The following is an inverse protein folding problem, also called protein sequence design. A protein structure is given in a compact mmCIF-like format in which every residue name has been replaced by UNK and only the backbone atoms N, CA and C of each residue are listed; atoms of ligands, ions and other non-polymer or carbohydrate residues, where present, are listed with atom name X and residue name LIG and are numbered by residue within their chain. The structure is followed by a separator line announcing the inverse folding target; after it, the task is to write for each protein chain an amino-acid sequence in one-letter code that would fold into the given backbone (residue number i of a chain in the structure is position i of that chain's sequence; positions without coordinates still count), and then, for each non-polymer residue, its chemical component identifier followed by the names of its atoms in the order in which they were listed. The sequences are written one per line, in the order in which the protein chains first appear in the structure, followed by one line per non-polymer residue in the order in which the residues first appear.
data_IF_975845526685
#
_entry.id   IF_975845526685
#
_cell.length_a   1.000
_cell.length_b   1.000
_cell.length_c   1.000
_cell.angle_alpha   90.00
_cell.angle_beta   90.00
_cell.angle_gamma   90.00
#
_symmetry.space_group_name_H-M   'P 1'
#
loop_
_entity.id
_entity.type
_entity.pdbx_description
1 polymer ?
#
# COMPACT_ATOMS: atom_id res chain seq x y z
N UNK A 1 -8.71 33.59 -0.45
CA UNK A 1 -8.86 34.71 -1.69
C UNK A 1 -8.13 34.77 -2.88
N UNK A 2 -8.48 33.61 -3.24
CA UNK A 2 -9.53 33.08 -4.12
C UNK A 2 -8.93 32.29 -5.66
N UNK A 3 -9.64 31.15 -6.17
CA UNK A 3 -9.57 30.71 -7.58
C UNK A 3 -10.33 31.46 -7.88
N UNK A 4 -10.94 32.89 -8.23
CA UNK A 4 -11.82 33.24 -9.51
C UNK A 4 -12.11 32.83 -10.83
N UNK A 5 -13.51 32.03 -10.84
CA UNK A 5 -13.54 31.58 -11.74
C UNK A 5 -13.55 32.57 -12.96
N UNK A 6 -12.98 32.60 -14.12
CA UNK A 6 -13.20 33.36 -15.80
C UNK A 6 -14.04 32.01 -16.28
N UNK A 7 -14.99 32.77 -16.94
CA UNK A 7 -15.64 31.69 -17.93
C UNK A 7 -15.03 31.70 -19.18
N UNK A 8 -15.00 30.93 -20.11
CA UNK A 8 -14.88 30.62 -21.79
C UNK A 8 -13.27 30.02 -21.85
N UNK A 9 -12.99 29.40 -22.03
CA UNK A 9 -11.90 28.19 -23.41
C UNK A 9 -10.20 29.37 -23.12
N UNK A 10 -9.72 28.25 -22.61
CA UNK A 10 -8.04 27.74 -22.81
C UNK A 10 -7.46 28.71 -22.17
N UNK A 11 -7.04 28.70 -21.11
CA UNK A 11 -5.76 28.92 -20.55
C UNK A 11 -5.42 28.04 -19.08
N UNK A 12 -4.10 27.41 -19.42
CA UNK A 12 -3.53 26.91 -17.95
C UNK A 12 -3.71 27.23 -17.28
N UNK A 13 -4.84 27.37 -15.76
CA UNK A 13 -4.36 27.54 -14.87
C UNK A 13 -4.17 26.25 -14.16
N UNK A 14 -2.48 26.59 -14.09
CA UNK A 14 -1.78 25.68 -13.29
C UNK A 14 -2.14 25.67 -11.66
N UNK A 15 -2.97 25.28 -10.76
CA UNK A 15 -3.20 25.09 -9.50
C UNK A 15 -1.98 24.11 -9.03
N UNK A 16 -0.56 24.46 -9.19
CA UNK A 16 0.52 23.34 -9.15
C UNK A 16 0.80 22.77 -7.54
N UNK A 17 -0.18 23.29 -6.75
CA UNK A 17 -0.26 22.97 -5.28
C UNK A 17 -1.76 22.33 -4.94
N UNK A 18 -1.69 20.91 -5.15
CA UNK A 18 -2.96 20.47 -4.55
C UNK A 18 -2.42 20.36 -2.54
N UNK A 19 -3.01 21.44 -2.06
CA UNK A 19 -3.39 20.67 -0.53
C UNK A 19 -4.10 19.92 -0.23
N UNK A 20 -3.93 19.11 0.49
CA UNK A 20 -4.91 18.21 1.79
C UNK A 20 -6.26 18.82 1.83
N UNK A 21 -7.11 18.43 1.14
CA UNK A 21 -8.92 18.75 2.27
C UNK A 21 -8.32 18.63 3.40
N UNK A 22 -9.11 19.47 4.09
CA UNK A 22 -8.87 19.17 5.41
C UNK A 22 -10.37 18.16 5.90
N UNK A 23 -9.83 16.48 6.58
CA UNK A 23 -11.44 15.75 7.07
C UNK A 23 -11.91 16.48 7.98
N UNK A 24 -13.35 16.89 7.12
CA UNK A 24 -14.54 17.26 8.09
C UNK A 24 -15.48 16.44 8.18
N UNK A 25 -15.65 15.34 7.42
CA UNK A 25 -16.57 14.09 7.93
C UNK A 25 -16.12 13.07 8.34
N UNK A 26 -16.95 12.61 9.38
CA UNK A 26 -16.15 11.35 10.36
C UNK A 26 -16.11 9.75 9.54
N UNK A 27 -16.43 10.74 8.33
CA UNK A 27 -16.94 9.10 7.14
C UNK A 27 -14.99 9.08 6.54
N UNK A 28 -14.95 10.36 6.38
CA UNK A 28 -13.08 10.62 5.67
C UNK A 28 -12.10 9.87 6.73
N UNK A 29 -12.74 9.89 8.49
CA UNK A 29 -11.21 9.48 9.21
C UNK A 29 -10.76 7.60 9.23
N UNK A 30 -12.03 6.93 8.19
CA UNK A 30 -11.93 5.72 8.21
C UNK A 30 -11.40 5.55 6.77
N UNK A 31 -10.84 6.16 5.78
CA UNK A 31 -10.38 6.89 4.75
C UNK A 31 -8.74 6.43 4.77
N UNK A 32 -8.42 5.64 4.03
CA UNK A 32 -6.65 5.51 3.71
C UNK A 32 -6.05 6.74 4.02
N UNK A 33 -4.99 7.33 4.71
CA UNK A 33 -3.93 8.29 4.53
C UNK A 33 -2.95 8.15 3.16
N UNK A 34 -3.09 7.08 2.32
CA UNK A 34 -2.12 6.92 1.94
C UNK A 34 -2.36 5.57 1.10
N UNK A 35 -2.43 5.84 -0.36
CA UNK A 35 -2.17 4.72 -1.11
C UNK A 35 -1.30 4.44 -1.52
N UNK A 36 -0.45 3.50 -1.71
CA UNK A 36 0.83 3.48 -2.65
C UNK A 36 1.10 2.17 -3.63
N UNK A 37 1.34 2.34 -4.91
CA UNK A 37 1.58 1.08 -5.67
C UNK A 37 3.32 1.01 -6.35
N UNK A 38 3.22 -0.54 -6.14
CA UNK A 38 4.83 -0.82 -6.35
C UNK A 38 4.25 -2.26 -7.78
N UNK A 39 5.03 -2.26 -8.15
CA UNK A 39 5.48 -3.51 -9.06
C UNK A 39 6.43 -4.45 -8.90
N UNK A 40 6.48 -5.60 -8.75
CA UNK A 40 7.33 -6.31 -8.03
C UNK A 40 7.40 -7.75 -9.25
N UNK A 41 8.91 -8.06 -9.65
CA UNK A 41 8.41 -9.54 -10.95
C UNK A 41 9.67 -10.57 -10.10
N UNK A 42 9.34 -11.66 -10.53
CA UNK A 42 10.08 -13.20 -9.98
C UNK A 42 9.72 -13.79 -10.91
N UNK A 43 10.55 -14.79 -11.44
CA UNK A 43 10.57 -16.04 -12.36
C UNK A 43 9.23 -16.87 -11.38
N UNK A 44 9.07 -17.95 -12.16
CA UNK A 44 7.90 -19.44 -11.73
C UNK A 44 9.01 -19.81 -10.61
N UNK A 45 8.32 -20.11 -9.71
CA UNK A 45 8.93 -21.70 -8.99
C UNK A 45 10.63 -20.80 -7.63
N UNK A 46 9.73 -19.27 -7.60
CA UNK A 46 11.07 -18.64 -6.66
C UNK A 46 10.73 -19.05 -5.45
N UNK A 47 12.20 -19.01 -4.47
CA UNK A 47 12.55 -19.92 -3.57
C UNK A 47 11.47 -19.29 -2.51
N UNK A 48 10.75 -20.68 -1.94
CA UNK A 48 9.73 -20.25 -0.66
C UNK A 48 10.45 -20.81 0.29
N UNK A 49 10.36 -19.98 1.39
CA UNK A 49 9.76 -18.57 1.91
C UNK A 49 10.69 -17.71 1.13
N UNK A 50 10.48 -16.44 0.80
CA UNK A 50 11.28 -15.47 0.66
C UNK A 50 10.38 -13.95 0.73
N UNK A 51 10.87 -12.81 1.42
CA UNK A 51 10.34 -11.70 1.55
C UNK A 51 10.37 -10.78 0.37
N UNK A 52 9.35 -10.70 0.16
CA UNK A 52 9.06 -9.72 -1.30
C UNK A 52 8.72 -7.71 -1.12
N UNK A 53 8.35 -7.76 0.28
CA UNK A 53 7.94 -6.31 0.21
C UNK A 53 7.80 -6.14 1.93
N UNK A 54 8.27 -4.85 2.01
CA UNK A 54 8.61 -4.40 3.69
C UNK A 54 7.64 -2.88 4.03
N UNK A 55 6.03 -3.12 4.57
CA UNK A 55 5.87 -2.16 4.72
C UNK A 55 6.39 -1.51 6.67
N UNK A 56 5.94 -0.51 6.48
CA UNK A 56 5.89 0.33 8.00
C UNK A 56 5.59 1.77 7.71
N UNK A 57 5.59 2.72 8.42
CA UNK A 57 5.49 4.09 8.76
C UNK A 57 7.15 5.00 8.37
N UNK A 58 6.50 5.82 7.87
CA UNK A 58 7.98 6.73 7.30
C UNK A 58 8.93 7.09 8.27
N UNK A 59 8.19 7.21 9.47
CA UNK A 59 9.17 7.52 10.62
C UNK A 59 8.71 6.35 11.73
N UNK A 60 9.34 5.86 12.63
CA UNK A 60 8.59 5.10 13.66
C UNK A 60 8.64 6.07 15.02
N UNK A 61 7.98 6.13 15.95
CA UNK A 61 8.04 6.50 17.37
C UNK A 61 7.76 5.62 18.36
N UNK A 62 8.37 5.57 19.52
CA UNK A 62 8.08 5.10 20.27
C UNK A 62 6.02 4.89 20.49
N UNK A 63 5.54 3.52 20.93
CA UNK A 63 4.53 3.53 21.21
C UNK A 63 3.94 3.39 20.01
N UNK A 64 4.22 3.62 18.80
CA UNK A 64 3.52 2.66 17.17
C UNK A 64 3.48 1.86 17.54
N UNK A 65 2.18 1.19 17.72
CA UNK A 65 1.98 -0.41 17.03
C UNK A 65 1.29 -0.32 15.55
N UNK A 66 1.32 -1.45 14.95
CA UNK A 66 1.33 -1.55 13.54
C UNK A 66 0.56 -2.39 12.93
N UNK A 67 -0.70 -2.60 12.23
CA UNK A 67 -0.99 -4.64 11.88
C UNK A 67 -0.84 -4.53 10.59
N UNK A 68 -0.74 -5.61 9.99
CA UNK A 68 -0.75 -5.86 8.52
C UNK A 68 -1.63 -6.77 8.22
N UNK A 69 -2.66 -6.50 7.09
CA UNK A 69 -3.08 -7.73 6.47
C UNK A 69 -2.96 -7.33 5.41
N UNK A 70 -3.19 -8.84 4.12
CA UNK A 70 -3.57 -9.07 3.08
C UNK A 70 -5.27 -8.86 2.78
N UNK A 71 -5.65 -7.92 1.72
CA UNK A 71 -7.22 -7.60 2.28
C UNK A 71 -7.68 -8.28 0.59
N UNK A 72 -6.57 -8.17 -0.31
CA UNK A 72 -7.46 -9.00 -1.71
C UNK A 72 -6.19 -9.46 -2.20
N UNK A 73 -6.44 -10.39 -3.30
CA UNK A 73 -5.18 -11.16 -4.66
C UNK A 73 -4.45 -11.78 -4.15
N UNK A 74 -4.99 -12.35 -2.76
CA UNK A 74 -3.93 -13.90 -2.24
C UNK A 74 -4.63 -15.37 -2.29
N UNK A 75 -5.99 -15.07 -3.09
CA UNK A 75 -7.25 -16.35 -3.35
C UNK A 75 -6.70 -17.85 -2.81
N UNK A 76 -4.86 -17.74 -3.56
CA UNK A 76 -4.49 -18.76 -3.15
C UNK A 76 -3.50 -19.17 -2.32
N UNK A 77 -3.34 -18.24 -1.21
CA UNK A 77 -2.69 -18.20 -0.15
C UNK A 77 -1.36 -18.68 -0.40
N UNK A 78 -0.61 -17.69 -1.58
CA UNK A 78 0.68 -17.60 -1.78
C UNK A 78 1.83 -17.25 -1.05
N UNK A 79 1.07 -15.74 -0.55
CA UNK A 79 1.54 -14.49 0.52
C UNK A 79 1.12 -14.91 1.64
N UNK A 80 1.60 -14.29 2.84
CA UNK A 80 1.63 -13.94 3.61
C UNK A 80 2.26 -12.72 5.00
N UNK A 81 1.52 -12.19 5.88
CA UNK A 81 1.97 -11.08 6.19
C UNK A 81 3.15 -11.37 7.78
N UNK A 82 4.26 -11.09 7.72
CA UNK A 82 5.43 -11.40 8.93
C UNK A 82 5.66 -9.87 9.94
N UNK A 83 5.18 -10.28 10.96
CA UNK A 83 6.13 -8.96 12.32
C UNK A 83 7.45 -9.17 12.08
N UNK A 84 8.26 -7.64 11.61
CA UNK A 84 9.66 -7.74 11.84
C UNK A 84 10.15 -7.62 13.52
N UNK A 85 9.17 -6.34 13.60
CA UNK A 85 8.88 -5.53 14.90
C UNK A 85 7.78 -4.68 15.09
N UNK A 86 7.79 -3.98 15.83
CA UNK A 86 6.35 -3.06 16.47
C UNK A 86 6.12 -2.50 15.45
N UNK A 87 7.09 -1.91 14.32
CA UNK A 87 6.80 -1.28 13.39
C UNK A 87 7.35 -1.46 12.25
N UNK A 88 7.41 -2.49 12.00
CA UNK A 88 7.36 -2.80 10.43
C UNK A 88 7.30 -4.10 10.12
N UNK A 89 5.99 -4.72 8.62
CA UNK A 89 6.13 -6.44 8.78
C UNK A 89 6.63 -6.30 7.17
N UNK A 90 6.79 -7.64 7.18
CA UNK A 90 7.04 -7.85 5.79
C UNK A 90 6.01 -8.62 5.02
N UNK A 91 6.03 -8.72 3.66
CA UNK A 91 5.03 -9.67 2.80
C UNK A 91 5.82 -10.58 2.38
N UNK A 92 5.71 -11.88 2.45
CA UNK A 92 6.58 -12.98 2.10
C UNK A 92 5.89 -13.99 0.93
N UNK A 93 6.66 -14.24 -0.03
CA UNK A 93 5.76 -15.56 -0.71
C UNK A 93 5.96 -16.69 -0.12
N UNK A 94 4.90 -17.60 0.32
CA UNK A 94 5.49 -18.85 1.82
C UNK A 94 5.31 -20.28 0.77
N UNK A 95 4.88 -19.76 -0.35
CA UNK A 95 4.95 -21.25 -1.03
C UNK A 95 5.16 -20.93 -2.72
N UNK A 96 5.94 -21.73 -3.83
CA UNK A 96 6.50 -21.13 -4.88
C UNK A 96 5.31 -21.43 -6.05
N UNK A 97 5.49 -20.42 -7.17
CA UNK A 97 4.41 -20.32 -7.68
C UNK A 97 4.74 -20.63 -9.37
N UNK A 98 4.13 -21.88 -9.72
CA UNK A 98 3.76 -23.02 -10.43
C UNK A 98 4.20 -22.01 -12.03
N UNK A 99 2.91 -21.55 -12.07
CA UNK A 99 2.59 -20.81 -13.20
C UNK A 99 3.05 -19.27 -13.67
N UNK A 100 2.76 -19.11 -15.23
CA UNK A 100 3.73 -17.39 -14.98
C UNK A 100 1.98 -16.72 -15.29
N UNK A 101 1.87 -15.67 -14.63
CA UNK A 101 0.48 -14.71 -13.97
C UNK A 101 0.85 -13.28 -13.35
N UNK A 102 0.15 -12.98 -13.43
CA UNK A 102 -0.24 -11.41 -12.52
C UNK A 102 -1.26 -11.21 -11.49
N UNK A 103 -0.83 -10.69 -10.23
CA UNK A 103 -1.42 -10.64 -9.30
C UNK A 103 -1.48 -9.18 -8.79
N UNK A 104 -2.52 -9.31 -8.49
CA UNK A 104 -2.88 -7.47 -7.48
C UNK A 104 -3.17 -7.76 -6.02
N UNK A 105 -1.61 -8.01 -5.55
CA UNK A 105 -1.95 -7.86 -4.13
C UNK A 105 -2.27 -6.34 -3.28
N UNK A 106 -3.40 -6.37 -2.96
CA UNK A 106 -4.01 -5.22 -2.02
C UNK A 106 -3.51 -5.68 -0.09
N UNK A 107 -2.32 -4.69 0.08
CA UNK A 107 -2.45 -4.83 1.56
C UNK A 107 -2.38 -3.56 2.33
N UNK A 108 -3.56 -3.89 3.53
CA UNK A 108 -3.28 -2.82 4.45
C UNK A 108 -2.71 -3.02 5.45
N UNK A 109 -1.79 -1.96 5.87
CA UNK A 109 -1.41 -1.41 7.06
C UNK A 109 -2.47 -0.34 8.05
N UNK A 110 -2.32 -0.68 9.55
CA UNK A 110 -2.97 0.03 10.45
C UNK A 110 -2.34 -0.06 11.45
N UNK A 111 -1.77 1.81 11.33
CA UNK A 111 -1.14 2.27 12.29
C UNK A 111 -1.59 3.15 13.60
N UNK A 112 -1.51 2.46 15.08
CA UNK A 112 -2.07 3.03 16.14
C UNK A 112 -0.98 3.97 16.60
N UNK A 113 -1.27 5.28 16.87
CA UNK A 113 -0.02 6.41 17.13
C UNK A 113 -0.86 7.23 18.01
N UNK A 114 -0.27 7.75 19.54
CA UNK A 114 -1.05 8.04 20.46
C UNK A 114 -2.65 8.24 20.46
N UNK A 115 -3.41 6.91 20.63
CA UNK A 115 -4.45 6.63 20.15
C UNK A 115 -5.17 6.81 19.14
N UNK A 116 -4.82 7.44 18.02
CA UNK A 116 -5.03 7.95 16.55
C UNK A 116 -4.69 6.67 15.87
N UNK A 117 -5.64 6.07 15.27
CA UNK A 117 -5.89 4.73 14.11
C UNK A 117 -5.84 5.75 12.91
N UNK A 118 -4.95 5.04 11.96
CA UNK A 118 -4.81 5.16 10.87
C UNK A 118 -4.20 4.27 9.53
N UNK A 119 -5.02 4.49 8.60
CA UNK A 119 -4.55 3.34 7.38
C UNK A 119 -4.00 3.75 6.30
N UNK A 120 -3.11 2.97 6.10
CA UNK A 120 -2.72 3.13 4.75
C UNK A 120 -2.73 1.96 3.81
N UNK A 121 -2.66 1.51 2.07
CA UNK A 121 -2.79 0.79 1.41
C UNK A 121 -1.16 0.97 0.38
N UNK A 122 -1.17 -0.46 0.57
CA UNK A 122 -0.30 -0.86 -0.79
C UNK A 122 -0.19 -1.87 -1.51
N UNK A 123 -0.52 -1.72 -3.19
CA UNK A 123 -0.87 -2.21 -4.50
C UNK A 123 0.05 -2.99 -5.08
N UNK A 124 0.57 -4.66 -4.79
CA UNK A 124 1.64 -4.60 -5.26
C UNK A 124 1.21 -5.67 -6.84
N UNK A 125 1.53 -4.73 -7.18
CA UNK A 125 1.42 -5.65 -8.90
C UNK A 125 2.59 -6.47 -8.89
N UNK A 126 1.93 -7.91 -8.87
CA UNK A 126 3.08 -9.37 -8.99
C UNK A 126 3.28 -9.77 -10.78
N UNK A 127 4.30 -9.78 -11.02
CA UNK A 127 4.00 -10.44 -12.49
C UNK A 127 5.28 -11.23 -12.17
N UNK A 128 4.97 -13.00 -12.41
CA UNK A 128 5.41 -13.95 -12.25
C UNK A 128 5.57 -14.13 -14.11
N UNK A 129 7.27 -14.30 -14.27
CA UNK A 129 7.35 -14.87 -15.77
C UNK A 129 7.89 -15.84 -15.75
N UNK A 130 8.05 -16.51 -16.65
CA UNK A 130 8.65 -18.11 -16.81
C UNK A 130 10.11 -17.89 -16.85
N UNK A 131 10.46 -19.43 -15.59
CA UNK A 131 11.76 -19.26 -15.93
C UNK A 131 12.92 -19.51 -17.26
N UNK A 132 13.48 -18.44 -17.52
CA UNK A 132 15.01 -18.61 -18.45
C UNK A 132 15.63 -19.96 -18.67
#
# INVERSE_FOLDING_TARGET
MECTHLPLLSDSKECSRCERLPCIDPECQHLPLRITHHQLTFPTNIQAPTDIFRMGPSHSLPGDDIQLSITSGNERDYFATKYVNAHSGLISVQQPIAEPQDILLTIQMSLTRYGTLSTFIAKLHVFVTPEL
#
